data_IF_605247030926
#
_entry.id   IF_605247030926
#
_cell.length_a   1.000
_cell.length_b   1.000
_cell.length_c   1.000
_cell.angle_alpha   90.00
_cell.angle_beta   90.00
_cell.angle_gamma   90.00
#
_symmetry.space_group_name_H-M   'P 1'
#
loop_
_entity.id
_entity.type
_entity.pdbx_description
1 polymer ?
#
# COMPACT_ATOMS: atom_id res chain seq x y z
N UNK A 1 -34.29 -10.22 -9.48
CA UNK A 1 -33.83 -9.04 -8.78
C UNK A 1 -34.69 -8.73 -7.70
N UNK A 2 -34.43 -9.06 -6.40
CA UNK A 2 -35.87 -8.68 -5.68
C UNK A 2 -35.34 -7.34 -5.53
N UNK A 3 -36.24 -6.39 -5.76
CA UNK A 3 -36.70 -4.65 -5.32
C UNK A 3 -36.70 -4.27 -3.94
N UNK A 4 -35.64 -4.05 -3.37
CA UNK A 4 -35.09 -3.83 -2.14
C UNK A 4 -35.88 -2.26 -2.06
N UNK A 5 -36.78 -2.37 -0.84
CA UNK A 5 -37.71 -1.11 -0.60
C UNK A 5 -36.69 -0.47 0.32
N UNK A 6 -35.97 0.67 -0.22
CA UNK A 6 -35.08 1.50 1.10
C UNK A 6 -35.91 2.04 1.89
N UNK A 7 -36.85 3.02 1.21
CA UNK A 7 -38.19 3.93 1.97
C UNK A 7 -38.31 3.12 3.55
N UNK A 8 -39.30 1.81 3.31
CA UNK A 8 -39.27 0.91 4.26
C UNK A 8 -38.58 0.78 5.38
N UNK A 9 -37.18 0.34 4.86
CA UNK A 9 -36.24 -0.39 5.68
C UNK A 9 -35.83 0.95 6.70
N UNK A 10 -35.34 2.42 6.03
CA UNK A 10 -35.11 3.63 6.84
C UNK A 10 -36.60 3.30 7.95
N UNK A 11 -37.75 4.06 7.76
CA UNK A 11 -38.91 3.94 7.96
C UNK A 11 -38.58 3.23 10.01
N UNK A 12 -38.44 1.29 9.66
CA UNK A 12 -38.66 0.50 9.92
C UNK A 12 -36.83 0.77 11.02
N UNK A 13 -36.03 1.54 11.01
CA UNK A 13 -34.89 1.55 11.93
C UNK A 13 -35.15 3.01 12.58
N UNK A 14 -36.12 3.87 12.16
CA UNK A 14 -36.15 4.95 12.86
C UNK A 14 -37.38 4.40 13.93
N UNK A 15 -37.27 3.30 14.18
CA UNK A 15 -39.09 2.87 15.43
C UNK A 15 -37.75 2.33 16.43
N UNK A 16 -38.37 2.80 17.53
CA UNK A 16 -38.26 1.98 19.05
C UNK A 16 -38.49 0.77 18.84
N UNK A 17 -39.14 0.11 18.21
CA UNK A 17 -39.29 -1.12 18.15
C UNK A 17 -38.46 -2.19 17.38
N UNK A 18 -37.89 -3.03 18.61
CA UNK A 18 -36.68 -4.48 18.23
C UNK A 18 -36.98 -4.65 17.49
N UNK A 19 -38.32 -5.57 17.16
CA UNK A 19 -38.91 -6.59 16.28
C UNK A 19 -38.83 -6.09 14.97
N UNK A 20 -39.18 -4.82 14.95
CA UNK A 20 -38.59 -4.24 13.34
C UNK A 20 -37.39 -3.69 13.29
N UNK A 21 -36.70 -3.33 13.80
CA UNK A 21 -35.24 -2.62 13.75
C UNK A 21 -34.23 -3.62 13.24
N UNK A 22 -34.15 -5.12 13.64
CA UNK A 22 -33.68 -6.05 13.61
C UNK A 22 -33.75 -6.56 12.50
N UNK A 23 -34.75 -7.05 11.81
CA UNK A 23 -35.29 -7.84 10.30
C UNK A 23 -34.63 -6.06 9.44
N UNK A 24 -34.67 -4.84 9.66
CA UNK A 24 -34.63 -3.85 9.05
C UNK A 24 -32.93 -3.89 8.67
N UNK A 25 -32.39 -3.88 9.72
CA UNK A 25 -31.19 -3.69 9.95
C UNK A 25 -30.41 -5.00 8.74
N UNK A 26 -30.87 -6.28 9.01
CA UNK A 26 -30.52 -7.85 8.00
C UNK A 26 -30.87 -6.47 6.84
N UNK A 27 -31.91 -6.59 6.61
CA UNK A 27 -32.80 -6.23 5.07
C UNK A 27 -31.28 -4.99 4.42
N UNK A 28 -31.07 -3.90 5.10
CA UNK A 28 -29.57 -2.68 5.23
C UNK A 28 -28.58 -3.95 4.87
N UNK A 29 -28.43 -4.86 5.27
CA UNK A 29 -26.84 -4.99 5.04
C UNK A 29 -27.25 -5.28 3.76
N UNK A 30 -28.44 -6.44 3.43
CA UNK A 30 -28.37 -6.99 1.66
C UNK A 30 -28.54 -6.14 0.98
N UNK A 31 -29.10 -4.80 1.18
CA UNK A 31 -28.95 -3.36 0.55
C UNK A 31 -27.17 -2.98 0.43
N UNK A 32 -26.73 -2.81 1.39
CA UNK A 32 -25.29 -2.48 1.31
C UNK A 32 -24.63 -3.54 0.04
N UNK A 33 -24.77 -4.66 1.11
CA UNK A 33 -23.44 -5.96 -0.07
C UNK A 33 -24.00 -5.64 -1.45
N UNK A 34 -25.40 -5.55 -1.94
CA UNK A 34 -25.68 -5.79 -3.23
C UNK A 34 -25.25 -4.79 -4.13
N UNK A 35 -25.31 -3.03 -3.32
CA UNK A 35 -24.74 -2.37 -3.66
C UNK A 35 -22.91 -2.40 -4.39
N UNK A 36 -22.51 -3.25 -2.76
CA UNK A 36 -20.69 -3.14 -2.89
C UNK A 36 -20.59 -4.18 -3.97
N UNK A 37 -21.46 -5.32 -4.83
CA UNK A 37 -21.15 -5.93 -5.55
C UNK A 37 -20.90 -5.56 -6.88
N UNK A 38 -22.32 -4.62 -7.06
CA UNK A 38 -22.82 -4.06 -8.39
C UNK A 38 -21.39 -2.92 -8.39
N UNK A 39 -20.68 -2.15 -7.67
CA UNK A 39 -19.85 -1.58 -7.93
C UNK A 39 -18.74 -1.96 -8.07
N UNK A 40 -18.12 -2.89 -7.55
CA UNK A 40 -16.63 -3.94 -7.86
C UNK A 40 -16.99 -4.73 -9.46
N UNK A 41 -18.33 -4.90 -9.79
CA UNK A 41 -18.49 -5.31 -10.64
C UNK A 41 -18.28 -4.58 -11.78
N UNK A 42 -18.50 -3.40 -11.63
CA UNK A 42 -18.16 -1.98 -12.50
C UNK A 42 -16.75 -1.70 -12.92
N UNK A 43 -15.80 -2.48 -11.89
CA UNK A 43 -14.43 -2.59 -12.52
C UNK A 43 -13.95 -3.61 -13.80
N UNK A 44 -14.80 -4.98 -13.40
CA UNK A 44 -14.69 -5.36 -14.50
C UNK A 44 -15.31 -4.94 -16.07
N UNK A 45 -16.30 -4.74 -16.25
CA UNK A 45 -16.84 -3.91 -17.18
C UNK A 45 -16.94 -2.65 -17.79
N UNK A 46 -16.43 -1.68 -16.75
CA UNK A 46 -16.23 -0.31 -16.89
C UNK A 46 -15.47 0.13 -18.02
N UNK A 47 -15.93 1.92 -18.73
CA UNK A 47 -14.73 2.26 -19.96
C UNK A 47 -13.31 2.73 -18.98
N UNK A 48 -13.68 3.07 -17.67
CA UNK A 48 -12.93 4.01 -16.63
C UNK A 48 -12.60 3.06 -15.52
N UNK A 49 -11.83 1.72 -15.51
CA UNK A 49 -11.84 0.87 -14.67
C UNK A 49 -11.35 1.82 -13.43
N UNK A 50 -10.03 2.50 -13.64
CA UNK A 50 -9.27 2.93 -12.72
C UNK A 50 -10.28 3.81 -11.85
N UNK A 51 -11.01 4.92 -12.46
CA UNK A 51 -11.63 5.90 -11.84
C UNK A 51 -12.80 5.07 -10.86
N UNK A 52 -13.55 4.05 -10.83
CA UNK A 52 -14.15 3.39 -9.97
C UNK A 52 -13.32 2.57 -8.97
N UNK A 53 -11.77 2.25 -9.41
CA UNK A 53 -11.26 1.42 -8.54
C UNK A 53 -11.13 2.75 -7.54
N UNK A 54 -10.68 3.75 -7.58
CA UNK A 54 -10.48 5.05 -6.92
C UNK A 54 -11.33 5.31 -5.81
N UNK A 55 -12.38 5.21 -6.75
CA UNK A 55 -14.06 5.39 -5.23
C UNK A 55 -14.51 4.39 -4.67
N UNK A 56 -13.96 2.91 -4.75
CA UNK A 56 -14.42 2.23 -4.24
C UNK A 56 -14.45 2.00 -2.96
N UNK A 57 -13.30 2.68 -2.10
CA UNK A 57 -12.99 2.95 -0.63
C UNK A 57 -13.93 4.46 0.07
N UNK A 58 -14.77 4.81 -0.30
CA UNK A 58 -16.12 5.47 -0.43
C UNK A 58 -16.87 4.43 0.19
N UNK A 59 -17.06 3.20 -0.47
CA UNK A 59 -18.34 2.09 0.64
C UNK A 59 -17.64 1.68 1.55
N UNK A 60 -16.21 1.80 2.31
CA UNK A 60 -15.76 1.19 3.18
C UNK A 60 -15.60 -0.21 2.73
N UNK A 61 -15.29 -0.94 4.08
CA UNK A 61 -14.58 -2.60 4.17
C UNK A 61 -15.23 -3.31 3.45
N UNK A 62 -16.89 -3.22 3.47
CA UNK A 62 -18.14 -4.15 2.74
C UNK A 62 -17.61 -4.55 0.86
N UNK A 63 -16.91 -3.52 0.63
CA UNK A 63 -16.21 -4.13 -0.96
C UNK A 63 -15.29 -5.13 -0.64
N UNK A 64 -14.25 -5.43 0.34
CA UNK A 64 -13.61 -6.09 0.73
C UNK A 64 -13.17 -7.83 -0.06
N UNK A 65 -14.62 -8.68 0.55
CA UNK A 65 -14.95 -9.73 0.12
C UNK A 65 -14.99 -10.12 -1.52
N UNK A 66 -15.78 -8.93 -1.91
CA UNK A 66 -15.56 -9.29 -3.31
C UNK A 66 -14.88 -8.41 -4.26
N UNK A 67 -14.01 -7.66 -3.69
CA UNK A 67 -12.70 -7.68 -4.35
C UNK A 67 -11.28 -9.11 -4.50
N UNK A 68 -11.60 -9.85 -2.58
CA UNK A 68 -10.83 -10.82 -2.79
C UNK A 68 -11.25 -12.01 -3.62
N UNK A 69 -12.83 -12.03 -4.03
CA UNK A 69 -13.76 -12.97 -4.59
C UNK A 69 -12.65 -12.84 -6.19
N UNK A 70 -13.08 -11.05 -6.25
CA UNK A 70 -12.59 -10.77 -8.19
C UNK A 70 -11.29 -11.07 -8.54
N UNK A 71 -10.71 -10.92 -7.29
CA UNK A 71 -8.92 -10.80 -7.45
C UNK A 71 -8.95 -12.52 -7.47
N UNK A 72 -9.03 -13.56 -7.11
CA UNK A 72 -9.17 -14.57 -7.35
C UNK A 72 -10.01 -15.43 -8.86
N UNK A 73 -11.23 -14.94 -8.56
CA UNK A 73 -11.63 -15.58 -10.26
C UNK A 73 -11.26 -15.33 -11.34
N UNK A 74 -10.76 -13.91 -11.61
CA UNK A 74 -10.59 -12.96 -12.51
C UNK A 74 -9.37 -13.63 -13.48
N UNK A 75 -9.37 -13.73 -14.83
CA UNK A 75 -8.41 -14.10 -15.58
C UNK A 75 -7.70 -12.60 -16.35
N UNK A 76 -8.08 -11.27 -16.24
CA UNK A 76 -7.93 -10.18 -16.85
C UNK A 76 -7.07 -9.29 -16.03
N UNK A 77 -5.73 -9.69 -16.47
CA UNK A 77 -4.48 -8.75 -15.36
C UNK A 77 -4.80 -7.81 -15.04
N UNK A 78 -5.19 -6.59 -16.16
CA UNK A 78 -6.08 -5.28 -15.23
C UNK A 78 -7.06 -5.23 -14.22
N UNK A 79 -7.48 -5.85 -14.22
CA UNK A 79 -8.59 -6.41 -13.16
C UNK A 79 -8.17 -6.52 -12.14
N UNK A 80 -7.22 -7.35 -12.34
CA UNK A 80 -6.58 -7.96 -10.71
C UNK A 80 -5.60 -6.70 -9.87
N UNK A 81 -4.73 -5.97 -10.91
CA UNK A 81 -4.04 -5.03 -10.71
C UNK A 81 -5.11 -3.79 -9.57
N UNK A 82 -5.99 -3.73 -10.27
CA UNK A 82 -6.92 -3.03 -9.94
C UNK A 82 -7.23 -3.21 -8.78
N UNK A 83 -7.90 -4.42 -8.58
CA UNK A 83 -8.81 -4.92 -7.45
C UNK A 83 -7.72 -5.04 -6.18
N UNK A 84 -6.61 -5.88 -6.25
CA UNK A 84 -5.14 -5.29 -5.48
C UNK A 84 -4.77 -4.28 -5.01
N UNK A 85 -5.17 -3.27 -6.00
CA UNK A 85 -4.39 -2.18 -5.51
C UNK A 85 -5.60 -1.18 -4.44
N UNK A 86 -6.81 -1.87 -4.61
CA UNK A 86 -8.15 -1.27 -3.86
C UNK A 86 -7.72 -1.77 -2.08
N UNK A 87 -7.68 -3.32 -2.60
CA UNK A 87 -7.55 -3.80 -1.42
C UNK A 87 -6.30 -3.43 -0.43
N UNK A 88 -5.40 -3.57 -1.30
CA UNK A 88 -4.23 -2.52 -0.49
C UNK A 88 -4.12 -1.42 0.18
N UNK A 89 -4.96 -0.54 -0.61
CA UNK A 89 -6.05 0.88 0.00
C UNK A 89 -6.15 0.45 1.67
N UNK A 90 -7.63 -0.69 1.83
CA UNK A 90 -8.03 -1.05 3.22
C UNK A 90 -6.67 -1.89 4.03
N UNK A 91 -5.52 -1.82 3.86
CA UNK A 91 -4.65 -3.15 4.38
C UNK A 91 -4.54 -4.10 4.35
N UNK A 92 -5.43 -4.97 3.27
CA UNK A 92 -5.57 -6.06 2.61
C UNK A 92 -3.98 -6.42 2.26
N UNK A 93 -3.71 -7.63 2.48
CA UNK A 93 -2.35 -8.28 1.49
C UNK A 93 -2.55 -9.15 1.32
N UNK A 94 -3.46 -9.86 0.74
CA UNK A 94 -4.40 -10.62 -0.27
C UNK A 94 -3.65 -9.88 -1.37
N UNK A 95 -3.73 -9.32 -2.22
CA UNK A 95 -3.37 -8.64 -3.76
C UNK A 95 -1.63 -8.59 -4.02
N UNK A 96 -1.28 -8.03 -2.65
CA UNK A 96 0.23 -8.22 -2.49
C UNK A 96 1.10 -8.77 -3.85
N UNK A 97 1.08 -10.33 -3.92
CA UNK A 97 1.81 -10.95 -5.03
C UNK A 97 1.26 -10.60 -6.42
N UNK A 98 0.33 -10.24 -6.60
CA UNK A 98 0.07 -10.14 -7.70
C UNK A 98 0.41 -8.72 -8.44
N UNK A 99 0.27 -7.74 -7.57
CA UNK A 99 0.93 -6.30 -7.63
C UNK A 99 2.73 -6.59 -7.42
N UNK A 100 3.36 -7.43 -6.95
CA UNK A 100 5.22 -7.65 -7.05
C UNK A 100 5.33 -8.43 -8.71
N UNK A 101 4.34 -9.39 -9.18
CA UNK A 101 4.24 -9.56 -10.70
C UNK A 101 3.99 -8.09 -11.27
N UNK A 102 3.11 -7.32 -10.84
CA UNK A 102 2.62 -6.69 -12.13
C UNK A 102 4.02 -5.56 -11.80
N UNK A 103 4.79 -4.97 -11.08
CA UNK A 103 6.27 -4.59 -10.94
C UNK A 103 6.72 -4.92 -11.76
N UNK A 104 6.95 -6.21 -12.55
CA UNK A 104 7.92 -6.94 -12.96
C UNK A 104 7.76 -6.98 -14.27
N UNK A 105 6.39 -6.97 -14.89
CA UNK A 105 5.73 -7.76 -15.82
C UNK A 105 4.86 -6.61 -16.49
N UNK A 106 4.41 -5.56 -16.41
CA UNK A 106 2.77 -4.78 -16.69
C UNK A 106 3.71 -3.23 -16.61
N UNK A 107 4.01 -2.88 -18.05
CA UNK A 107 4.65 -1.46 -18.36
C UNK A 107 3.38 -0.14 -17.94
N UNK A 108 1.99 -0.26 -18.46
CA UNK A 108 0.88 0.24 -17.70
C UNK A 108 0.93 0.87 -16.36
N UNK A 109 0.69 -0.29 -15.37
CA UNK A 109 0.73 -0.19 -14.27
C UNK A 109 1.74 0.18 -12.93
N UNK A 110 3.35 -0.44 -13.91
CA UNK A 110 4.48 -0.98 -12.66
C UNK A 110 4.47 0.04 -12.23
N UNK A 111 5.05 1.27 -12.66
CA UNK A 111 5.53 2.41 -12.00
C UNK A 111 4.39 3.07 -10.93
N UNK A 112 3.14 3.01 -11.05
CA UNK A 112 2.03 3.17 -9.76
C UNK A 112 1.90 2.24 -9.22
N UNK A 113 2.24 1.00 -9.44
CA UNK A 113 2.09 -0.28 -8.44
C UNK A 113 3.06 -0.52 -7.06
N UNK A 114 4.62 0.20 -8.04
CA UNK A 114 5.83 0.54 -6.98
C UNK A 114 5.34 1.30 -6.24
N UNK A 115 4.84 2.54 -6.69
CA UNK A 115 4.38 4.06 -5.95
C UNK A 115 3.73 3.85 -4.25
N UNK A 116 2.28 2.83 -4.35
CA UNK A 116 1.63 2.12 -3.77
C UNK A 116 1.66 1.53 -2.51
N UNK A 117 2.60 0.37 -3.28
CA UNK A 117 3.41 -0.39 -2.39
C UNK A 117 4.46 0.12 -1.37
N UNK A 118 5.50 1.24 -1.82
CA UNK A 118 6.09 2.06 -1.01
C UNK A 118 5.41 3.16 -0.15
N UNK A 119 4.41 3.70 -0.37
CA UNK A 119 3.61 4.21 0.80
C UNK A 119 3.00 3.31 1.63
N UNK A 120 2.80 1.77 1.75
CA UNK A 120 2.34 0.98 2.30
C UNK A 120 3.72 0.66 3.28
N UNK A 121 5.02 0.75 2.68
CA UNK A 121 6.30 0.18 3.53
C UNK A 121 6.66 -1.00 2.57
N UNK A 122 6.11 -1.54 1.61
CA UNK A 122 6.02 -2.93 1.36
C UNK A 122 7.74 -3.64 1.30
N UNK A 123 8.28 -3.93 1.70
CA UNK A 123 9.64 -4.18 1.21
C UNK A 123 9.91 -4.97 0.70
N UNK A 124 9.17 -5.86 0.51
CA UNK A 124 9.32 -7.22 -0.65
C UNK A 124 9.13 -6.80 -2.26
N UNK A 125 8.54 -5.34 -2.48
CA UNK A 125 8.74 -4.69 -3.48
C UNK A 125 10.69 -4.07 -4.14
N UNK A 126 11.19 -4.06 -3.17
CA UNK A 126 12.22 -3.48 -3.39
C UNK A 126 13.17 -4.73 -4.93
N UNK A 127 13.17 -5.97 -4.81
CA UNK A 127 13.99 -6.73 -5.43
C UNK A 127 13.23 -7.22 -7.19
N UNK A 128 11.34 -6.99 -7.12
CA UNK A 128 10.96 -6.49 -8.23
C UNK A 128 11.22 -4.94 -8.87
N UNK A 129 11.25 -4.19 -8.33
CA UNK A 129 11.85 -3.03 -8.67
C UNK A 129 13.46 -2.83 -9.25
N UNK A 130 14.45 -3.30 -8.86
CA UNK A 130 15.32 -3.45 -9.14
C UNK A 130 15.46 -4.16 -10.23
N UNK A 131 14.86 -5.33 -10.64
CA UNK A 131 14.78 -6.01 -11.42
C UNK A 131 14.35 -5.51 -12.43
N UNK A 132 12.92 -4.80 -12.43
CA UNK A 132 12.36 -3.72 -13.65
C UNK A 132 13.24 -2.96 -13.98
N UNK A 133 14.16 -1.87 -13.24
CA UNK A 133 15.15 -0.84 -13.44
C UNK A 133 15.87 -1.79 -14.71
N UNK A 134 16.15 -3.11 -13.94
CA UNK A 134 17.34 -3.40 -14.91
C UNK A 134 17.04 -3.73 -16.34
N UNK A 135 15.71 -4.41 -16.32
CA UNK A 135 15.44 -4.65 -18.46
C UNK A 135 14.76 -3.56 -18.46
N UNK A 136 13.81 -2.39 -17.90
CA UNK A 136 13.56 -1.65 -19.01
C UNK A 136 14.55 -0.66 -19.58
N UNK A 137 13.36 -0.55 -20.65
CA UNK A 137 14.56 0.54 -22.10
C UNK A 137 13.75 1.76 -21.39
N UNK A 138 15.61 2.58 -22.22
CA UNK A 138 15.76 3.76 -21.36
C UNK A 138 15.01 4.87 -21.87
N UNK A 139 13.85 4.82 -22.72
CA UNK A 139 12.88 5.49 -23.11
C UNK A 139 11.33 5.27 -22.41
N UNK A 140 11.37 4.08 -21.70
CA UNK A 140 10.31 4.07 -20.17
C UNK A 140 10.70 5.43 -19.39
N UNK A 141 10.60 6.80 -19.77
CA UNK A 141 11.11 7.83 -18.95
C UNK A 141 10.28 7.77 -17.04
N UNK A 142 9.36 7.56 -17.96
CA UNK A 142 8.01 7.83 -16.24
C UNK A 142 7.91 6.61 -15.48
N UNK A 143 7.68 5.64 -16.68
CA UNK A 143 8.06 4.59 -15.01
C UNK A 143 9.48 4.47 -14.92
N UNK A 144 10.89 4.46 -15.45
CA UNK A 144 12.18 4.49 -14.89
C UNK A 144 12.02 5.44 -13.26
N UNK A 145 11.67 6.33 -13.43
CA UNK A 145 11.69 7.97 -12.41
C UNK A 145 10.74 7.42 -11.83
N UNK A 146 8.89 6.63 -11.86
CA UNK A 146 8.31 6.12 -10.30
C UNK A 146 9.09 5.20 -9.84
N UNK A 147 9.85 3.84 -10.48
CA UNK A 147 10.22 3.03 -9.49
C UNK A 147 11.77 3.81 -9.27
N UNK A 148 12.52 4.76 -9.55
CA UNK A 148 13.31 4.96 -8.84
C UNK A 148 13.15 5.73 -7.55
N UNK A 149 11.89 6.30 -7.25
CA UNK A 149 11.00 7.55 -6.04
C UNK A 149 10.94 6.37 -5.40
N UNK A 150 10.05 5.15 -5.82
CA UNK A 150 9.58 4.56 -5.16
C UNK A 150 10.40 3.29 -4.51
N UNK A 151 11.51 2.86 -4.83
CA UNK A 151 13.10 2.59 -3.93
C UNK A 151 13.57 2.90 -3.47
N UNK A 152 13.85 4.72 -3.65
CA UNK A 152 14.10 5.60 -2.11
C UNK A 152 13.13 5.38 -1.63
N UNK A 153 11.81 5.40 -1.36
CA UNK A 153 11.08 5.48 -0.36
C UNK A 153 10.95 4.68 0.56
N UNK A 154 11.52 3.04 -0.16
CA UNK A 154 11.07 1.71 0.42
C UNK A 154 13.01 2.11 1.00
N UNK A 155 13.64 2.99 0.84
CA UNK A 155 15.10 2.47 1.47
C UNK A 155 15.86 1.75 0.82
N UNK A 156 15.51 1.20 -0.45
CA UNK A 156 16.24 -0.19 -1.36
C UNK A 156 17.74 0.89 -1.66
N UNK A 157 18.81 0.32 -2.05
CA UNK A 157 19.83 0.62 -2.62
C UNK A 157 20.10 0.25 -3.78
N UNK A 158 20.37 1.01 -5.06
CA UNK A 158 20.73 0.99 -6.58
C UNK A 158 22.10 0.12 -6.39
N UNK A 159 22.26 -0.85 -7.18
CA UNK A 159 23.19 -1.68 -7.56
C UNK A 159 24.04 -0.90 -8.26
N UNK A 160 26.08 -1.71 -8.18
CA UNK A 160 26.38 -0.49 -8.87
C UNK A 160 26.33 -0.28 -10.27
N UNK A 161 25.98 -1.44 -11.02
CA UNK A 161 25.85 -1.99 -12.03
C UNK A 161 24.29 -0.86 -13.43
N UNK A 162 23.29 -0.97 -12.15
CA UNK A 162 22.69 -0.28 -12.82
C UNK A 162 22.72 1.17 -12.08
N UNK A 163 23.17 1.29 -11.50
CA UNK A 163 23.99 2.80 -10.95
C UNK A 163 24.73 3.44 -11.96
N UNK A 164 25.63 3.16 -13.06
CA UNK A 164 26.28 3.41 -14.23
C UNK A 164 25.66 3.17 -15.11
N UNK A 165 24.50 2.21 -15.56
CA UNK A 165 23.77 2.32 -16.63
C UNK A 165 23.28 3.57 -16.97
N UNK A 166 22.10 3.97 -15.57
CA UNK A 166 21.06 4.68 -15.65
C UNK A 166 21.92 6.52 -15.02
N UNK A 167 23.25 6.56 -14.97
CA UNK A 167 24.07 7.43 -15.00
C UNK A 167 24.46 7.95 -16.32
N UNK A 168 24.25 7.11 -17.93
CA UNK A 168 25.47 7.46 -18.80
C UNK A 168 25.18 8.50 -19.54
N UNK A 169 25.71 9.47 -20.04
CA UNK A 169 26.01 10.33 -20.88
C UNK A 169 24.86 10.43 -21.83
N UNK A 170 24.17 9.11 -22.38
CA UNK A 170 22.90 9.38 -23.20
C UNK A 170 21.72 9.05 -22.57
N UNK A 171 21.46 9.11 -21.31
CA UNK A 171 20.32 9.16 -20.90
C UNK A 171 19.29 9.99 -20.49
N UNK A 172 18.28 10.41 -20.59
CA UNK A 172 17.10 11.43 -20.64
C UNK A 172 17.70 12.22 -19.26
N UNK A 173 18.05 13.92 -18.59
CA UNK A 173 18.37 14.08 -18.03
C UNK A 173 17.31 13.78 -16.05
N UNK A 174 15.78 13.69 -16.39
CA UNK A 174 14.98 13.29 -15.12
C UNK A 174 15.63 12.12 -14.48
N UNK A 175 16.42 11.01 -15.67
CA UNK A 175 16.96 9.88 -14.86
C UNK A 175 17.86 10.11 -14.06
N UNK A 176 18.68 11.05 -14.65
CA UNK A 176 20.42 11.05 -14.19
C UNK A 176 20.04 12.29 -12.81
N UNK A 177 19.09 13.02 -12.44
CA UNK A 177 19.01 13.81 -11.92
C UNK A 177 18.09 12.95 -10.53
N UNK A 178 17.27 11.82 -10.50
CA UNK A 178 17.15 11.61 -9.29
C UNK A 178 18.14 10.21 -8.83
N UNK A 179 19.46 9.85 -9.94
CA UNK A 179 20.32 8.76 -9.56
C UNK A 179 21.60 10.03 -8.63
N UNK A 180 21.23 10.94 -9.11
CA UNK A 180 22.70 12.15 -8.65
C UNK A 180 22.18 12.48 -6.96
N UNK A 181 20.65 12.74 -7.30
CA UNK A 181 19.91 13.27 -5.68
C UNK A 181 19.80 11.99 -4.78
N UNK A 182 19.85 10.55 -5.47
CA UNK A 182 19.76 9.51 -4.08
C UNK A 182 21.28 9.18 -3.29
N UNK A 183 21.98 9.88 -3.69
CA UNK A 183 23.67 9.38 -3.73
C UNK A 183 23.71 10.71 -2.24
N UNK A 184 23.00 11.92 -2.02
CA UNK A 184 22.86 12.50 -1.31
C UNK A 184 22.37 12.11 -0.43
N UNK A 185 20.62 11.19 -0.56
CA UNK A 185 20.22 10.97 0.54
C UNK A 185 20.72 9.66 1.41
N UNK A 186 21.40 8.82 0.61
CA UNK A 186 22.01 7.51 1.35
C UNK A 186 23.38 8.41 2.51
N UNK A 187 23.93 9.39 1.82
CA UNK A 187 25.34 9.68 2.41
C UNK A 187 25.20 10.76 3.83
N UNK A 188 23.89 11.34 3.66
CA UNK A 188 23.28 11.81 4.61
C UNK A 188 22.87 11.22 5.84
N UNK A 189 22.37 9.98 5.33
CA UNK A 189 21.24 9.20 6.45
C UNK A 189 22.76 8.59 7.12
N UNK A 190 24.04 7.92 6.61
CA UNK A 190 24.82 7.38 7.20
C UNK A 190 25.82 8.27 8.04
N UNK A 191 25.63 9.73 7.82
CA UNK A 191 26.83 10.29 8.36
C UNK A 191 25.48 10.99 10.31
N UNK A 192 24.30 10.66 9.73
CA UNK A 192 23.71 10.71 11.16
C UNK A 192 23.78 9.86 11.87
N UNK A 193 24.25 8.50 11.92
CA UNK A 193 23.78 7.14 12.54
C UNK A 193 24.75 6.91 12.97
N UNK A 194 26.30 7.98 12.65
CA UNK A 194 27.26 7.72 12.99
C UNK A 194 27.46 8.69 13.95
N UNK A 195 27.32 9.55 14.15
CA UNK A 195 26.80 10.72 15.22
C UNK A 195 25.96 10.35 16.37
N UNK A 196 25.63 8.61 15.83
CA UNK A 196 24.56 8.86 17.55
C UNK A 196 25.19 7.46 18.39
N UNK A 197 26.16 7.68 18.03
CA UNK A 197 27.07 6.31 18.90
C UNK A 197 27.56 6.97 20.57
N UNK A 198 27.15 6.66 21.60
CA UNK A 198 26.76 6.87 22.57
C UNK A 198 28.14 7.69 23.39
N UNK A 199 28.02 8.74 24.00
CA UNK A 199 29.55 8.89 25.16
C UNK A 199 29.25 7.87 26.00
N UNK A 200 30.67 7.71 26.04
CA UNK A 200 31.02 6.38 27.06
C UNK A 200 30.85 6.99 28.69
N UNK A 201 30.16 5.73 29.44
CA UNK A 201 30.08 5.67 30.85
C UNK A 201 31.41 6.25 31.28
N UNK A 202 31.28 7.31 32.59
CA UNK A 202 32.07 7.13 33.65
C UNK A 202 31.27 7.50 35.06
N UNK A 203 31.78 7.38 36.54
CA UNK A 203 31.72 6.32 37.20
C UNK A 203 30.97 5.97 38.43
N UNK A 204 30.82 5.50 39.30
CA UNK A 204 30.49 5.01 40.45
C UNK A 204 30.41 5.87 41.58
N UNK A 205 28.93 5.95 41.97
CA UNK A 205 28.94 6.30 43.38
C UNK A 205 28.91 4.97 44.55
N UNK A 206 29.22 4.71 45.57
CA UNK A 206 29.22 4.04 46.34
C UNK A 206 27.77 4.41 47.50
N UNK A 207 26.54 3.91 48.01
CA UNK A 207 25.79 3.58 48.78
C UNK A 207 26.13 2.66 50.25
N UNK A 208 26.04 3.64 50.83
CA UNK A 208 26.01 3.59 52.65
C UNK A 208 24.82 2.79 52.87
N UNK A 209 25.04 1.77 53.38
CA UNK A 209 23.97 0.76 54.20
C UNK A 209 23.88 1.35 55.75
N UNK A 210 22.72 2.15 55.89
CA UNK A 210 22.06 1.45 57.62
C UNK A 210 20.89 1.72 57.51
N UNK A 211 19.90 0.47 58.28
CA UNK A 211 20.44 -0.46 58.92
C UNK A 211 19.27 0.19 60.11
N UNK A 212 18.67 -1.23 60.20
CA UNK A 212 17.30 -1.74 61.09
C UNK A 212 16.13 -0.50 61.45
N UNK A 213 14.99 -1.61 61.44
CA UNK A 213 13.95 -1.70 62.73
C UNK A 213 12.82 -2.00 62.23
N UNK A 214 12.22 -3.33 62.73
CA UNK A 214 10.82 -3.66 62.48
C UNK A 214 10.11 -3.74 63.92
N UNK A 215 8.98 -4.02 64.11
CA UNK A 215 7.43 -3.47 64.44
C UNK A 215 7.37 -2.82 65.42
N UNK A 216 5.56 -2.73 66.20
CA UNK A 216 4.74 -3.95 65.96
C UNK A 216 3.64 -2.93 65.72
N UNK A 217 2.24 -3.19 65.53
CA UNK A 217 1.66 -4.32 65.89
C UNK A 217 0.41 -4.90 65.21
#
# INVERSE_FOLDING_TARGET
MSRFNLDSVIENLDTNQVEKQVPALEEATEIVNSLARKAVDALIRGPNRFLVAERLQLLGSVVVPHLEKLLQESDDLETKILAALVLLQFNSRVGVPCLLDAIANNEEYGGLVAEHLAKKGIKEAIAPIINRLSTCELKEVDLIVNLLDALEKLGGEIPLELRQRLAAPNIPWQIRTMIDDTHISVSLANISRDAKVEPALHPGFPTETTGVASPPR
#
